data_IF_651256381179
#
_entry.id   IF_651256381179
#
_cell.length_a   1.000
_cell.length_b   1.000
_cell.length_c   1.000
_cell.angle_alpha   90.00
_cell.angle_beta   90.00
_cell.angle_gamma   90.00
#
_symmetry.space_group_name_H-M   'P 1'
#
loop_
_entity.id
_entity.type
_entity.pdbx_description
1 polymer ?
#
# COMPACT_ATOMS: atom_id res chain seq x y z
N UNK A 1 4.52 -49.03 44.58
CA UNK A 1 4.70 -47.84 44.37
C UNK A 1 5.48 -47.34 43.33
N UNK A 2 6.34 -47.40 42.87
CA UNK A 2 6.62 -47.01 41.25
C UNK A 2 5.28 -46.86 40.24
N UNK A 3 4.23 -47.80 40.01
CA UNK A 3 3.11 -47.65 39.07
C UNK A 3 2.31 -46.71 39.70
N UNK A 4 1.83 -46.73 40.73
CA UNK A 4 1.66 -45.38 41.85
C UNK A 4 1.98 -44.09 40.85
N UNK A 5 3.29 -43.60 41.60
CA UNK A 5 4.01 -42.53 41.06
C UNK A 5 3.98 -42.28 39.99
N UNK A 6 3.90 -42.59 38.76
CA UNK A 6 4.39 -42.90 37.61
C UNK A 6 2.70 -42.38 36.88
N UNK A 7 1.63 -43.20 37.49
CA UNK A 7 0.37 -42.67 37.11
C UNK A 7 -0.46 -41.19 37.31
N UNK A 8 0.03 -41.45 38.59
CA UNK A 8 0.12 -39.84 39.43
C UNK A 8 0.61 -38.81 38.42
N UNK A 9 1.94 -38.34 38.08
CA UNK A 9 2.95 -38.10 37.22
C UNK A 9 2.37 -37.78 36.23
N UNK A 10 1.75 -38.69 35.51
CA UNK A 10 0.97 -38.73 33.84
C UNK A 10 -0.31 -37.62 34.46
N UNK A 11 -0.98 -38.16 35.17
CA UNK A 11 -2.47 -37.54 35.46
C UNK A 11 -1.99 -35.88 35.78
N UNK A 12 -1.16 -35.40 36.50
CA UNK A 12 -0.57 -33.94 36.40
C UNK A 12 -0.21 -33.59 35.55
N UNK A 13 0.63 -34.09 34.57
CA UNK A 13 0.83 -34.05 33.52
C UNK A 13 -0.30 -33.41 31.87
N UNK A 14 -1.57 -34.16 31.90
CA UNK A 14 -2.20 -34.02 31.33
C UNK A 14 -3.30 -33.19 31.94
N UNK A 15 -3.62 -33.05 33.02
CA UNK A 15 -4.32 -31.73 33.57
C UNK A 15 -3.73 -30.44 33.49
N UNK A 16 -2.60 -30.63 33.54
CA UNK A 16 -1.51 -29.19 33.33
C UNK A 16 -1.75 -28.68 31.80
N UNK A 17 -1.68 -29.84 30.85
CA UNK A 17 -2.03 -29.64 29.40
C UNK A 17 -3.33 -29.31 29.17
N UNK A 18 -4.44 -29.90 29.68
CA UNK A 18 -5.86 -29.02 29.79
C UNK A 18 -5.87 -27.95 30.27
N UNK A 19 -5.23 -27.29 30.91
CA UNK A 19 -5.51 -26.20 31.82
C UNK A 19 -4.89 -25.39 30.76
N UNK A 20 -3.27 -25.45 30.38
CA UNK A 20 -2.89 -24.88 29.43
C UNK A 20 -3.88 -24.51 28.30
N UNK A 21 -4.16 -25.85 28.35
CA UNK A 21 -5.19 -25.58 26.83
C UNK A 21 -6.67 -24.26 27.04
N UNK A 22 -7.11 -24.39 27.87
CA UNK A 22 -8.12 -23.35 28.56
C UNK A 22 -7.38 -22.67 28.80
N UNK A 23 -6.47 -21.70 29.36
CA UNK A 23 -6.19 -20.50 29.30
C UNK A 23 -5.62 -20.02 28.16
N UNK A 24 -5.14 -20.64 27.12
CA UNK A 24 -4.67 -20.41 25.67
C UNK A 24 -6.11 -20.27 25.18
N UNK A 25 -7.00 -20.79 25.26
CA UNK A 25 -8.91 -20.24 24.40
C UNK A 25 -9.05 -19.47 25.22
N UNK A 26 -8.87 -19.12 26.38
CA UNK A 26 -9.76 -18.25 27.60
C UNK A 26 -8.65 -16.51 26.97
N UNK A 27 -7.52 -16.88 26.72
CA UNK A 27 -6.87 -15.54 26.28
C UNK A 27 -7.28 -15.13 24.67
N UNK A 28 -7.55 -15.97 24.19
CA UNK A 28 -8.01 -16.07 22.65
C UNK A 28 -9.28 -15.54 22.83
N UNK A 29 -10.14 -15.74 23.34
CA UNK A 29 -11.54 -15.17 24.08
C UNK A 29 -11.99 -13.62 24.71
N UNK A 30 -10.71 -13.48 25.59
CA UNK A 30 -10.54 -12.33 26.55
C UNK A 30 -10.21 -11.14 25.48
N UNK A 31 -9.18 -11.95 24.44
CA UNK A 31 -9.01 -11.21 22.78
C UNK A 31 -9.99 -10.72 22.09
N UNK A 32 -11.05 -11.42 22.06
CA UNK A 32 -12.01 -11.24 21.31
C UNK A 32 -13.61 -9.93 22.17
N UNK A 33 -13.42 -10.20 23.63
CA UNK A 33 -14.35 -9.15 24.23
C UNK A 33 -13.97 -8.17 24.20
N UNK A 34 -12.67 -7.48 23.80
CA UNK A 34 -12.78 -5.61 23.96
C UNK A 34 -12.61 -5.36 22.55
N UNK A 35 -13.34 -5.70 21.80
CA UNK A 35 -13.72 -5.13 20.29
C UNK A 35 -14.18 -3.70 20.68
N UNK A 36 -15.25 -3.31 21.55
CA UNK A 36 -15.51 -1.97 21.72
C UNK A 36 -15.06 -0.56 22.65
N UNK A 37 -13.89 -0.86 22.87
CA UNK A 37 -13.15 -0.13 23.82
C UNK A 37 -11.89 0.35 23.32
N UNK A 38 -10.92 -0.12 22.31
CA UNK A 38 -9.80 0.09 21.65
C UNK A 38 -10.03 1.20 20.68
N UNK A 39 -9.95 2.48 20.82
CA UNK A 39 -10.10 3.83 19.96
C UNK A 39 -8.52 3.06 19.31
N UNK A 40 -8.73 3.53 17.97
CA UNK A 40 -7.20 3.40 16.87
C UNK A 40 -5.88 4.01 18.15
N UNK A 41 -5.53 2.99 18.75
CA UNK A 41 -4.09 3.39 19.61
C UNK A 41 -3.22 3.21 18.54
N UNK A 42 -3.05 4.29 17.77
CA UNK A 42 -1.60 4.17 17.45
C UNK A 42 -0.78 5.19 17.07
N UNK A 43 0.78 5.70 16.66
CA UNK A 43 0.97 7.05 17.33
C UNK A 43 1.70 7.08 15.84
N UNK A 44 1.89 8.93 15.83
CA UNK A 44 2.21 9.45 14.36
C UNK A 44 4.20 9.36 15.00
N UNK A 45 4.66 8.99 13.70
CA UNK A 45 6.02 8.95 13.80
C UNK A 45 6.72 9.81 12.83
N UNK A 46 7.18 11.20 13.55
CA UNK A 46 8.00 12.26 13.18
C UNK A 46 9.60 11.75 12.22
N UNK A 47 10.34 11.37 11.35
CA UNK A 47 11.99 11.46 11.13
C UNK A 47 12.27 12.52 10.58
N UNK A 48 13.33 13.41 10.60
CA UNK A 48 14.19 14.16 9.78
C UNK A 48 14.99 13.15 8.90
N UNK A 49 14.28 13.07 7.64
CA UNK A 49 15.10 12.40 6.92
C UNK A 49 16.58 13.14 6.43
N UNK A 50 16.31 14.21 6.48
CA UNK A 50 17.63 15.35 5.98
C UNK A 50 19.05 14.77 7.22
N UNK A 51 18.81 15.11 8.28
CA UNK A 51 19.32 14.49 9.29
C UNK A 51 19.90 13.11 9.18
N UNK A 52 19.06 12.72 9.19
CA UNK A 52 19.70 10.88 8.95
C UNK A 52 20.85 10.92 7.51
N UNK A 53 20.69 11.48 6.48
CA UNK A 53 21.11 11.65 5.56
C UNK A 53 22.93 12.44 5.54
N UNK A 54 22.78 13.55 6.16
CA UNK A 54 24.01 14.21 6.85
C UNK A 54 24.58 13.37 7.88
N UNK A 55 24.32 12.21 8.43
CA UNK A 55 24.60 11.72 10.26
C UNK A 55 25.19 10.34 9.45
N UNK A 56 24.57 9.90 8.21
CA UNK A 56 25.31 8.78 7.46
C UNK A 56 26.70 9.73 6.68
N UNK A 57 26.45 10.53 5.96
CA UNK A 57 27.67 11.10 5.28
C UNK A 57 28.43 11.66 5.97
N UNK A 58 28.57 11.80 7.17
CA UNK A 58 29.43 12.53 7.97
C UNK A 58 30.26 11.06 8.87
N UNK A 59 29.38 10.14 8.43
CA UNK A 59 30.04 9.01 9.41
C UNK A 59 30.79 8.04 7.66
N UNK A 60 30.76 8.60 7.09
CA UNK A 60 31.60 8.41 5.65
C UNK A 60 32.42 9.02 5.58
N UNK A 61 32.45 10.14 6.03
CA UNK A 61 33.65 11.23 6.03
C UNK A 61 34.49 11.08 7.03
N UNK A 62 34.35 10.53 8.03
CA UNK A 62 35.18 10.51 9.30
C UNK A 62 35.74 8.86 9.39
N UNK A 63 35.44 7.92 8.33
CA UNK A 63 35.92 6.96 8.16
C UNK A 63 37.03 6.90 7.14
N UNK A 64 36.54 7.77 6.22
CA UNK A 64 37.51 7.20 4.69
C UNK A 64 38.31 8.73 5.12
N UNK A 65 38.25 9.70 5.32
CA UNK A 65 39.05 10.96 5.37
C UNK A 65 40.40 10.79 6.52
N UNK A 66 41.25 11.84 6.48
CA UNK A 66 42.13 12.22 7.36
C UNK A 66 41.63 13.40 8.76
N UNK A 67 41.57 13.14 9.75
CA UNK A 67 41.12 13.87 10.81
C UNK A 67 41.18 15.64 10.40
N UNK A 68 41.82 16.03 9.68
CA UNK A 68 42.02 17.47 9.20
C UNK A 68 41.12 17.92 8.15
N UNK A 69 41.06 16.85 7.17
CA UNK A 69 40.25 17.04 5.89
C UNK A 69 38.97 16.64 6.71
N UNK A 70 38.55 15.46 7.26
CA UNK A 70 37.45 15.31 7.96
C UNK A 70 36.44 16.71 8.59
N UNK A 71 37.21 17.25 9.29
CA UNK A 71 37.04 18.80 10.07
C UNK A 71 36.65 19.49 9.33
N UNK A 72 37.30 19.84 8.17
CA UNK A 72 37.06 20.91 6.87
C UNK A 72 35.80 20.89 6.08
N UNK A 73 35.66 19.50 6.06
CA UNK A 73 34.35 19.16 4.84
C UNK A 73 33.37 19.11 6.07
N UNK A 74 33.33 19.33 7.41
CA UNK A 74 31.88 18.70 8.07
C UNK A 74 31.60 20.36 8.29
N UNK A 75 32.49 21.10 8.24
CA UNK A 75 32.60 22.74 9.01
C UNK A 75 31.66 23.07 7.75
N UNK A 76 31.63 22.86 6.30
CA UNK A 76 31.78 23.78 5.15
C UNK A 76 29.96 22.81 4.67
N UNK A 77 29.64 21.72 5.76
CA UNK A 77 28.38 21.17 5.30
C UNK A 77 27.53 22.12 6.60
N UNK A 78 27.93 22.71 7.74
CA UNK A 78 27.35 22.88 8.87
C UNK A 78 27.24 24.24 8.16
N UNK A 79 28.02 24.86 7.76
CA UNK A 79 27.82 26.71 7.31
C UNK A 79 26.70 26.28 6.43
N UNK A 80 26.71 26.04 5.17
CA UNK A 80 25.37 25.68 4.38
C UNK A 80 24.35 25.59 5.52
N UNK A 81 24.19 24.72 6.38
CA UNK A 81 22.77 24.70 6.96
C UNK A 81 21.81 26.25 7.56
N UNK A 82 22.65 27.55 6.86
CA UNK A 82 21.93 28.75 7.35
C UNK A 82 21.02 28.90 6.90
N UNK A 83 20.25 28.75 6.01
CA UNK A 83 19.07 29.02 4.80
C UNK A 83 18.15 27.68 4.86
N UNK A 84 17.21 27.56 6.01
CA UNK A 84 16.17 26.44 5.51
C UNK A 84 15.16 27.36 4.41
N UNK A 85 14.94 26.18 3.22
CA UNK A 85 14.00 26.51 2.22
C UNK A 85 12.91 25.67 2.70
N UNK A 86 12.11 26.19 3.32
CA UNK A 86 10.42 25.68 3.62
C UNK A 86 9.96 24.01 4.19
N UNK A 87 9.33 23.68 4.16
CA UNK A 87 8.96 22.08 4.78
C UNK A 87 8.60 21.27 3.53
N UNK A 88 9.23 20.18 3.69
CA UNK A 88 8.65 18.95 2.59
C UNK A 88 7.89 17.74 3.33
N UNK A 89 7.03 17.53 3.56
CA UNK A 89 6.60 16.24 4.06
C UNK A 89 6.61 15.12 3.13
N UNK A 90 6.85 13.83 3.74
CA UNK A 90 6.91 12.68 2.89
C UNK A 90 6.41 11.46 3.71
N UNK A 91 5.19 11.03 2.46
CA UNK A 91 4.14 9.99 3.31
C UNK A 91 4.68 8.87 2.46
N UNK A 92 4.70 7.70 3.07
CA UNK A 92 4.71 6.63 2.20
C UNK A 92 3.24 5.58 2.05
N UNK A 93 2.67 5.17 0.95
CA UNK A 93 1.79 4.70 0.47
C UNK A 93 2.05 2.84 -0.10
N UNK A 94 2.02 1.98 0.69
CA UNK A 94 2.35 0.28 -0.03
C UNK A 94 1.14 -0.32 -0.22
N UNK A 95 0.15 -0.07 -1.27
CA UNK A 95 -0.69 -0.03 -1.40
C UNK A 95 -1.35 -1.97 -1.73
N UNK A 96 -1.94 -2.56 -0.67
CA UNK A 96 -2.63 -4.17 -1.55
C UNK A 96 -4.15 -3.80 -2.14
N UNK A 97 -4.42 -4.84 -2.44
CA UNK A 97 -5.71 -4.73 -3.07
C UNK A 97 -6.91 -4.40 -2.30
N UNK A 98 -7.09 -4.17 -1.37
CA UNK A 98 -7.90 -3.74 -0.61
C UNK A 98 -7.36 -1.96 0.25
N UNK A 99 -6.24 -2.01 -0.19
CA UNK A 99 -6.45 -0.17 0.10
C UNK A 99 -6.05 0.12 1.62
N UNK A 100 -5.50 -0.82 2.58
CA UNK A 100 -5.57 -0.78 3.95
C UNK A 100 -5.12 0.28 4.38
N UNK A 101 -3.68 0.49 3.77
CA UNK A 101 -2.81 1.81 3.76
C UNK A 101 -3.81 2.93 4.05
N UNK A 102 -5.34 3.02 3.17
CA UNK A 102 -5.25 4.80 3.15
C UNK A 102 -6.12 5.10 4.95
N UNK A 103 -6.35 3.87 6.09
CA UNK A 103 -6.40 4.65 7.06
C UNK A 103 -5.45 5.24 7.95
N UNK A 104 -3.88 4.95 7.66
CA UNK A 104 -3.18 5.34 8.21
C UNK A 104 -2.86 6.78 7.20
N UNK A 105 -2.97 6.34 5.78
CA UNK A 105 -3.19 8.15 4.91
C UNK A 105 -3.50 9.25 5.57
N UNK A 106 -4.99 8.86 5.67
CA UNK A 106 -5.75 9.85 6.18
C UNK A 106 -5.04 10.58 7.46
N UNK A 107 -4.88 9.73 8.28
CA UNK A 107 -4.44 10.61 9.93
C UNK A 107 -3.03 11.06 9.55
N UNK A 108 -1.93 10.67 8.44
CA UNK A 108 -0.67 11.32 8.19
C UNK A 108 -1.19 12.68 7.33
N UNK A 109 -2.32 12.60 6.57
CA UNK A 109 -2.87 14.05 5.54
C UNK A 109 -3.07 14.93 6.44
N UNK A 110 -4.33 14.15 7.41
CA UNK A 110 -4.68 15.49 8.76
C UNK A 110 -3.60 16.05 9.58
N UNK A 111 -2.70 15.00 9.85
CA UNK A 111 -1.47 15.61 10.67
C UNK A 111 -0.62 16.68 10.15
N UNK A 112 -0.26 16.42 8.66
CA UNK A 112 0.04 17.17 8.14
C UNK A 112 -0.77 18.67 7.81
N UNK A 113 -1.95 18.79 7.36
CA UNK A 113 -2.98 19.78 7.31
C UNK A 113 -3.41 20.40 8.09
N UNK A 114 -2.53 19.91 9.21
CA UNK A 114 -2.85 21.06 10.79
C UNK A 114 -1.34 21.94 11.34
N UNK A 115 -1.05 21.78 10.63
CA UNK A 115 0.72 22.70 10.66
C UNK A 115 1.32 23.04 9.39
N UNK A 116 0.64 22.44 7.67
CA UNK A 116 0.99 22.61 6.90
C UNK A 116 0.74 24.41 6.40
N UNK A 117 1.66 25.02 5.71
CA UNK A 117 1.25 26.90 5.23
C UNK A 117 1.94 26.33 3.65
N UNK A 118 1.14 27.31 2.76
CA UNK A 118 1.23 27.43 1.30
C UNK A 118 2.46 27.55 0.55
N UNK A 119 3.92 27.57 1.55
CA UNK A 119 5.27 27.12 1.05
C UNK A 119 5.71 25.63 1.26
N UNK A 120 5.20 24.81 1.92
CA UNK A 120 5.46 23.30 2.25
C UNK A 120 5.05 22.40 1.00
N UNK A 121 5.52 21.45 1.02
CA UNK A 121 5.61 20.79 0.13
C UNK A 121 5.18 19.23 0.54
N UNK A 122 4.45 18.47 -0.27
CA UNK A 122 4.11 17.01 -0.11
C UNK A 122 4.68 16.03 -1.21
N UNK A 123 5.88 14.89 -0.67
CA UNK A 123 6.17 14.06 -1.16
C UNK A 123 5.39 12.84 -1.19
N UNK A 124 4.36 12.40 -2.08
CA UNK A 124 4.06 10.91 -1.45
C UNK A 124 5.07 9.51 -2.04
N UNK A 125 5.77 8.67 -1.67
CA UNK A 125 6.37 7.60 -1.77
C UNK A 125 5.49 6.20 -2.30
N UNK A 126 4.38 6.22 -3.51
CA UNK A 126 3.89 5.39 -3.63
C UNK A 126 4.72 3.98 -4.27
N UNK A 127 3.83 2.63 -3.79
CA UNK A 127 4.26 1.62 -4.63
C UNK A 127 2.51 0.85 -4.52
N UNK A 128 2.13 0.60 -5.35
CA UNK A 128 1.27 0.08 -5.82
C UNK A 128 0.16 -0.81 -7.12
N UNK A 129 0.16 -1.59 -7.32
CA UNK A 129 -0.50 -2.64 -8.03
C UNK A 129 -2.03 -2.13 -8.12
N UNK A 130 -2.39 -1.31 -7.74
CA UNK A 130 -4.14 -0.74 -7.79
C UNK A 130 -4.95 -1.94 -7.27
N UNK A 131 -6.12 -1.99 -7.23
CA UNK A 131 -7.16 -3.08 -6.68
C UNK A 131 -8.73 -2.31 -6.63
N UNK A 132 -9.34 -2.20 -5.33
CA UNK A 132 -10.79 -1.72 -5.35
C UNK A 132 -10.83 -0.58 -5.38
N UNK A 133 -12.02 -0.27 -6.48
CA UNK A 133 -12.13 0.98 -6.84
C UNK A 133 -12.42 2.07 -5.58
N UNK A 134 -13.16 1.48 -4.61
CA UNK A 134 -13.65 2.40 -3.32
C UNK A 134 -12.66 2.52 -2.69
N UNK A 135 -11.64 1.69 -2.39
CA UNK A 135 -10.27 1.95 -1.61
C UNK A 135 -9.71 3.07 -2.43
N UNK A 136 -9.28 2.44 -3.11
CA UNK A 136 -8.26 3.53 -4.34
C UNK A 136 -8.75 4.93 -4.47
N UNK A 137 -10.26 4.99 -4.74
CA UNK A 137 -10.76 6.17 -5.02
C UNK A 137 -10.75 7.26 -3.54
N UNK A 138 -10.81 6.57 -2.32
CA UNK A 138 -11.09 6.53 -0.92
C UNK A 138 -9.53 7.30 -0.85
N UNK A 139 -8.67 6.58 -1.33
CA UNK A 139 -6.95 7.27 -1.12
C UNK A 139 -6.68 8.43 -2.18
N UNK A 140 -7.74 9.03 -3.28
CA UNK A 140 -6.95 9.62 -4.12
C UNK A 140 -8.13 10.28 -3.54
N UNK A 141 -9.25 10.49 -3.56
CA UNK A 141 -9.77 11.85 -2.44
C UNK A 141 -9.46 12.51 -1.06
N UNK A 142 -8.43 11.20 -0.45
CA UNK A 142 -7.83 11.96 0.88
C UNK A 142 -6.40 12.86 0.23
N UNK A 143 -5.95 12.49 -0.98
CA UNK A 143 -4.81 13.31 -1.45
C UNK A 143 -5.11 14.55 -1.58
N UNK A 144 -6.75 14.28 -2.36
CA UNK A 144 -6.94 15.58 -2.89
C UNK A 144 -7.02 16.97 -2.27
N UNK A 145 -7.42 16.67 -0.97
CA UNK A 145 -7.32 17.38 0.35
C UNK A 145 -6.02 18.46 0.29
N UNK A 146 -4.49 17.90 -0.04
CA UNK A 146 -3.33 18.38 0.19
C UNK A 146 -3.25 19.31 -1.08
N UNK A 147 -3.78 19.22 -2.20
CA UNK A 147 -3.75 19.80 -3.36
C UNK A 147 -4.72 20.95 -2.98
N UNK A 148 -5.89 20.93 -2.49
CA UNK A 148 -7.16 21.64 -2.24
C UNK A 148 -7.23 22.86 -1.10
N UNK A 149 -5.57 22.22 -0.34
CA UNK A 149 -4.93 23.28 0.31
C UNK A 149 -3.90 24.53 -0.32
N UNK A 150 -3.80 24.01 -1.44
CA UNK A 150 -2.74 24.73 -2.09
C UNK A 150 -1.16 24.08 -2.02
N UNK A 151 -1.17 23.04 -1.41
CA UNK A 151 0.06 22.58 -1.61
C UNK A 151 0.22 21.70 -2.37
N UNK A 152 1.85 21.56 -3.19
CA UNK A 152 2.46 20.81 -4.02
C UNK A 152 2.43 19.77 -3.83
N UNK A 153 2.02 18.91 -4.37
CA UNK A 153 2.44 17.15 -4.37
C UNK A 153 2.86 16.70 -5.45
N UNK A 154 3.97 15.85 -5.18
CA UNK A 154 4.58 15.51 -6.11
C UNK A 154 4.53 13.48 -5.46
N UNK A 155 4.43 12.72 -6.17
CA UNK A 155 4.01 11.18 -6.43
C UNK A 155 5.88 11.05 -6.43
N UNK A 156 6.36 10.04 -6.28
CA UNK A 156 7.40 8.99 -6.59
C UNK A 156 6.99 7.79 -6.67
N UNK A 157 7.35 7.17 -7.91
CA UNK A 157 7.13 5.57 -8.01
C UNK A 157 8.60 5.17 -8.63
N UNK A 158 9.24 4.37 -7.54
CA UNK A 158 10.20 3.39 -7.64
C UNK A 158 9.73 2.28 -8.81
N UNK A 159 8.63 1.41 -8.33
CA UNK A 159 8.36 0.29 -8.88
C UNK A 159 7.32 0.29 -9.47
N UNK A 160 5.97 0.20 -8.75
CA UNK A 160 4.72 0.75 -9.26
C UNK A 160 3.72 1.13 -9.25
N UNK A 161 2.60 1.78 -10.40
CA UNK A 161 1.59 3.10 -9.65
C UNK A 161 0.66 2.05 -11.10
N UNK A 162 0.14 1.53 -10.89
CA UNK A 162 -0.62 1.04 -11.98
C UNK A 162 -2.34 0.74 -11.22
N UNK A 163 -3.22 0.67 -12.20
CA UNK A 163 -4.81 1.02 -12.14
C UNK A 163 -5.20 1.65 -10.79
N UNK A 164 -5.54 1.15 -9.53
CA UNK A 164 -5.70 2.47 -8.53
C UNK A 164 -4.61 3.08 -7.41
N UNK A 165 -3.62 2.24 -7.92
CA UNK A 165 -1.99 2.65 -7.48
C UNK A 165 -1.87 4.42 -8.45
N UNK A 166 -1.97 3.96 -10.28
CA UNK A 166 -2.20 5.26 -11.15
C UNK A 166 -3.50 6.42 -10.81
N UNK A 167 -4.84 6.17 -10.38
CA UNK A 167 -5.76 6.67 -10.19
C UNK A 167 -5.01 7.73 -8.64
N UNK A 168 -4.26 7.29 -7.68
CA UNK A 168 -4.04 8.23 -6.62
C UNK A 168 -2.65 8.84 -7.03
N UNK A 169 -1.93 8.49 -7.90
CA UNK A 169 -0.95 8.95 -8.92
C UNK A 169 -1.16 10.27 -9.35
N UNK A 170 -2.11 9.60 -10.64
CA UNK A 170 -2.59 11.54 -11.13
C UNK A 170 -2.90 12.24 -10.76
N UNK A 171 -3.81 12.54 -8.64
CA UNK A 171 -3.98 13.18 -8.33
C UNK A 171 -2.99 14.86 -8.43
N UNK A 172 -1.29 13.99 -8.34
CA UNK A 172 -0.09 14.92 -7.79
C UNK A 172 -0.07 16.12 -8.85
N UNK A 173 0.20 17.17 -8.32
CA UNK A 173 1.28 18.08 -9.43
C UNK A 173 2.21 17.72 -10.28
N UNK A 174 3.29 16.57 -9.67
CA UNK A 174 4.03 16.07 -10.42
C UNK A 174 4.18 14.47 -10.05
N UNK A 175 4.45 13.59 -11.38
CA UNK A 175 4.80 12.26 -11.10
C UNK A 175 6.14 12.42 -11.32
N UNK A 176 6.88 11.27 -10.58
CA UNK A 176 8.31 10.72 -11.48
C UNK A 176 8.57 9.62 -10.71
N UNK A 177 8.72 9.11 -11.55
CA UNK A 177 8.97 7.67 -11.77
C UNK A 177 10.47 6.53 -12.71
N UNK A 178 11.03 5.67 -11.44
CA UNK A 178 12.12 5.09 -11.74
C UNK A 178 11.94 4.62 -13.59
N UNK A 179 12.74 4.40 -14.19
CA UNK A 179 13.07 3.89 -15.96
C UNK A 179 12.08 2.88 -16.03
N UNK A 180 12.54 1.97 -15.26
CA UNK A 180 11.72 0.56 -15.06
C UNK A 180 10.03 0.46 -14.16
N UNK A 181 9.81 1.86 -13.95
CA UNK A 181 8.56 1.41 -12.63
C UNK A 181 7.72 1.17 -13.52
N UNK A 182 6.60 0.06 -13.17
CA UNK A 182 5.58 0.03 -14.16
C UNK A 182 4.45 0.92 -13.46
N UNK A 183 3.71 1.83 -14.83
CA UNK A 183 2.60 2.91 -14.57
C UNK A 183 1.41 2.87 -15.59
N UNK A 184 0.11 2.94 -15.36
CA UNK A 184 -0.56 2.92 -16.29
C UNK A 184 -1.63 1.76 -15.39
N UNK A 185 -1.88 0.97 -16.25
CA UNK A 185 -3.13 -0.24 -16.43
C UNK A 185 -4.00 0.86 -16.29
N UNK A 186 -4.63 1.64 -16.69
CA UNK A 186 -5.92 2.31 -16.26
C UNK A 186 -6.86 1.65 -17.73
N UNK A 187 -7.34 1.00 -16.79
CA UNK A 187 -8.28 0.02 -16.82
C UNK A 187 -9.26 -0.62 -15.55
N UNK A 188 -10.49 -1.48 -15.65
CA UNK A 188 -11.29 -1.98 -14.88
C UNK A 188 -11.54 -3.58 -15.01
N UNK A 189 -11.47 -4.21 -14.38
CA UNK A 189 -12.06 -5.59 -14.15
C UNK A 189 -12.79 -6.39 -13.48
N UNK A 190 -13.07 -7.25 -13.67
CA UNK A 190 -14.07 -7.82 -12.64
C UNK A 190 -13.41 -9.78 -13.13
N UNK A 191 -12.90 -10.56 -12.31
CA UNK A 191 -13.01 -11.95 -11.89
C UNK A 191 -13.45 -12.97 -10.89
N UNK A 192 -14.14 -13.70 -11.37
CA UNK A 192 -14.91 -14.46 -10.38
C UNK A 192 -15.00 -16.07 -11.55
N UNK A 193 -14.15 -17.27 -10.67
CA UNK A 193 -14.54 -18.46 -10.80
C UNK A 193 -16.37 -18.78 -10.82
N UNK A 194 -16.61 -20.04 -11.44
CA UNK A 194 -18.08 -20.17 -11.76
C UNK A 194 -18.06 -21.76 -11.54
N UNK A 195 -18.74 -22.22 -10.57
CA UNK A 195 -18.64 -23.92 -9.95
C UNK A 195 -20.27 -24.45 -10.69
N UNK A 196 -21.29 -23.70 -11.21
CA UNK A 196 -22.41 -24.01 -11.47
C UNK A 196 -22.19 -25.39 -12.00
N UNK A 197 -22.06 -25.36 -12.66
CA UNK A 197 -21.52 -26.55 -13.61
C UNK A 197 -21.13 -27.95 -12.97
N UNK A 198 -20.26 -27.30 -12.37
CA UNK A 198 -19.61 -28.74 -11.83
C UNK A 198 -20.48 -28.97 -10.40
N UNK A 199 -21.31 -28.02 -9.56
CA UNK A 199 -22.29 -28.49 -8.85
C UNK A 199 -23.39 -29.23 -8.97
N UNK A 200 -24.12 -28.83 -10.26
CA UNK A 200 -25.53 -29.69 -11.30
C UNK A 200 -24.92 -31.01 -11.93
N UNK A 201 -23.49 -31.37 -12.54
CA UNK A 201 -23.21 -32.30 -12.08
C UNK A 201 -22.90 -33.41 -11.31
N UNK A 202 -22.53 -32.77 -9.93
CA UNK A 202 -22.71 -33.54 -8.57
C UNK A 202 -23.88 -33.54 -7.64
N UNK A 203 -25.24 -33.04 -8.68
CA UNK A 203 -26.54 -33.22 -8.15
C UNK A 203 -27.03 -32.47 -7.27
N UNK A 204 -26.06 -31.24 -7.25
CA UNK A 204 -26.03 -30.11 -5.98
C UNK A 204 -26.96 -28.90 -6.76
N UNK A 205 -28.60 -28.48 -6.26
CA UNK A 205 -28.73 -27.76 -6.85
C UNK A 205 -28.42 -26.52 -5.81
N UNK A 206 -28.22 -25.18 -6.36
CA UNK A 206 -27.49 -23.83 -6.15
C UNK A 206 -29.20 -23.16 -6.17
N UNK A 207 -29.74 -22.87 -5.22
CA UNK A 207 -31.04 -21.57 -4.88
C UNK A 207 -30.23 -20.27 -4.47
N UNK A 208 -30.74 -19.14 -5.38
CA UNK A 208 -30.38 -18.12 -4.74
C UNK A 208 -31.66 -17.24 -5.32
N UNK A 209 -32.25 -16.69 -3.57
CA UNK A 209 -33.45 -15.59 -3.69
C UNK A 209 -33.20 -14.12 -3.71
N UNK A 210 -33.06 -13.57 -4.53
CA UNK A 210 -32.79 -11.97 -4.56
C UNK A 210 -34.11 -11.19 -4.52
N UNK A 211 -34.69 -9.68 -4.00
CA UNK A 211 -35.54 -9.15 -3.93
C UNK A 211 -34.28 -8.11 -4.89
N UNK A 212 -35.29 -7.12 -6.08
CA UNK A 212 -34.41 -6.49 -7.02
C UNK A 212 -33.54 -6.86 -7.86
N UNK A 213 -33.96 -6.93 -9.63
CA UNK A 213 -33.57 -6.79 -10.56
C UNK A 213 -31.77 -7.23 -10.61
N UNK A 214 -30.77 -6.51 -10.34
CA UNK A 214 -29.56 -6.62 -10.39
C UNK A 214 -28.84 -6.61 -8.92
N UNK A 215 -29.80 -7.00 -7.72
CA UNK A 215 -29.15 -7.46 -6.60
C UNK A 215 -27.77 -8.24 -6.77
N UNK A 216 -27.42 -8.88 -7.57
CA UNK A 216 -26.65 -10.03 -7.72
C UNK A 216 -26.62 -10.42 -9.33
N UNK A 217 -25.76 -9.78 -9.94
CA UNK A 217 -25.57 -9.95 -11.83
C UNK A 217 -24.77 -11.21 -12.11
N UNK A 218 -23.69 -11.33 -11.22
CA UNK A 218 -23.10 -12.68 -11.32
C UNK A 218 -22.47 -13.38 -10.55
N UNK A 219 -22.72 -14.59 -9.98
CA UNK A 219 -22.73 -15.55 -9.11
C UNK A 219 -21.36 -16.50 -9.26
N UNK A 220 -20.38 -16.75 -8.02
CA UNK A 220 -19.97 -18.16 -8.07
C UNK A 220 -20.23 -19.59 -8.14
N UNK A 221 -21.54 -19.60 -7.61
CA UNK A 221 -22.09 -20.75 -7.47
C UNK A 221 -23.68 -21.37 -8.58
N UNK A 222 -24.03 -20.22 -9.10
CA UNK A 222 -25.22 -19.65 -9.26
C UNK A 222 -24.90 -19.42 -11.06
N UNK A 223 -26.19 -20.09 -11.59
CA UNK A 223 -26.37 -19.62 -13.16
C UNK A 223 -25.57 -18.35 -13.51
N UNK A 224 -24.85 -17.82 -14.57
CA UNK A 224 -24.85 -16.70 -14.93
C UNK A 224 -25.13 -16.90 -16.07
N UNK A 225 -26.34 -15.50 -16.36
CA UNK A 225 -26.77 -14.65 -17.40
C UNK A 225 -26.52 -14.29 -18.28
N UNK A 226 -26.68 -13.79 -19.98
CA UNK A 226 -26.05 -12.92 -20.40
C UNK A 226 -26.38 -11.71 -20.08
N UNK A 227 -27.91 -11.43 -19.65
CA UNK A 227 -27.93 -10.11 -18.93
C UNK A 227 -27.10 -9.88 -17.72
N UNK A 228 -26.99 -10.54 -16.93
CA UNK A 228 -26.14 -10.32 -16.07
C UNK A 228 -24.59 -10.24 -16.22
N UNK A 229 -23.99 -10.43 -17.10
CA UNK A 229 -22.62 -10.17 -17.82
C UNK A 229 -22.83 -8.90 -18.49
N UNK A 230 -24.21 -8.90 -19.27
CA UNK A 230 -23.99 -7.29 -19.83
C UNK A 230 -24.14 -6.14 -18.85
N UNK A 231 -24.90 -6.45 -17.80
CA UNK A 231 -24.86 -5.05 -16.94
C UNK A 231 -23.61 -4.73 -15.94
N UNK A 232 -22.78 -6.11 -15.78
CA UNK A 232 -21.47 -5.72 -15.32
C UNK A 232 -20.92 -5.47 -15.94
N UNK A 233 -20.86 -5.72 -17.12
CA UNK A 233 -19.66 -4.66 -17.89
C UNK A 233 -19.84 -3.17 -18.51
N UNK A 234 -22.03 -2.85 -18.10
CA UNK A 234 -22.33 -1.37 -18.27
C UNK A 234 -21.47 -0.90 -16.98
N UNK A 235 -21.95 -1.44 -16.02
CA UNK A 235 -21.00 -0.96 -14.83
C UNK A 235 -19.64 -0.61 -14.73
N UNK A 236 -18.77 -1.14 -15.04
CA UNK A 236 -17.21 -1.27 -15.65
C UNK A 236 -16.95 -0.26 -16.24
N UNK A 237 -17.55 -0.39 -17.94
CA UNK A 237 -17.70 0.74 -18.30
C UNK A 237 -18.13 2.26 -17.77
N UNK A 238 -18.77 2.53 -16.72
CA UNK A 238 -19.37 3.58 -16.17
C UNK A 238 -17.89 3.68 -15.20
N UNK A 239 -17.23 3.14 -13.84
CA UNK A 239 -16.14 3.39 -13.50
C UNK A 239 -15.29 3.36 -14.29
N UNK A 240 -14.78 2.83 -15.60
CA UNK A 240 -13.83 2.98 -16.48
C UNK A 240 -14.04 4.82 -17.03
N UNK A 241 -15.16 5.09 -17.38
CA UNK A 241 -15.23 6.45 -17.61
C UNK A 241 -15.45 7.26 -16.48
N UNK A 242 -15.54 6.98 -15.17
CA UNK A 242 -15.55 8.31 -13.98
C UNK A 242 -13.32 8.20 -14.12
N UNK A 243 -13.23 7.23 -14.10
CA UNK A 243 -11.25 6.89 -14.08
C UNK A 243 -10.59 7.80 -15.11
N UNK A 244 -11.46 7.41 -16.72
CA UNK A 244 -10.69 8.01 -17.58
C UNK A 244 -10.86 10.20 -17.43
N UNK A 245 -12.12 10.30 -17.03
CA UNK A 245 -12.57 11.77 -16.76
C UNK A 245 -12.14 12.48 -15.22
N UNK A 246 -11.66 11.48 -14.60
CA UNK A 246 -10.26 12.16 -13.50
C UNK A 246 -8.66 12.21 -14.19
N UNK A 247 -8.56 11.34 -14.71
CA UNK A 247 -7.42 11.22 -15.22
C UNK A 247 -7.13 13.16 -16.58
N UNK A 248 -8.50 12.69 -17.55
CA UNK A 248 -8.21 14.23 -18.04
C UNK A 248 -8.33 15.48 -17.83
N UNK A 249 -8.93 15.16 -16.30
CA UNK A 249 -9.31 16.43 -14.99
C UNK A 249 -8.05 16.80 -14.76
N UNK A 250 -7.41 15.91 -14.60
CA UNK A 250 -5.76 16.65 -13.86
C UNK A 250 -4.64 15.83 -15.19
N UNK A 251 -4.76 15.73 -16.74
CA UNK A 251 -3.14 16.02 -17.46
C UNK A 251 -4.61 16.36 -18.78
N UNK A 252 -5.00 18.03 -18.85
CA UNK A 252 -5.69 17.80 -20.17
C UNK A 252 -4.98 17.58 -20.86
N UNK A 253 -3.71 17.69 -21.62
CA UNK A 253 -2.81 17.27 -22.83
C UNK A 253 -2.68 16.54 -23.18
N UNK A 254 -3.12 15.21 -22.25
CA UNK A 254 -3.24 13.92 -22.55
C UNK A 254 -3.97 12.87 -23.43
N UNK A 255 -3.32 12.15 -24.37
CA UNK A 255 -4.45 11.58 -25.06
C UNK A 255 -5.03 10.18 -24.02
N UNK A 256 -6.20 10.56 -24.15
CA UNK A 256 -6.85 9.64 -22.95
C UNK A 256 -7.23 8.47 -23.70
N UNK A 257 -7.70 7.99 -24.61
CA UNK A 257 -7.97 6.68 -25.77
C UNK A 257 -6.71 6.08 -25.87
N UNK A 258 -5.75 6.82 -25.94
CA UNK A 258 -4.37 5.68 -26.53
C UNK A 258 -3.79 5.00 -24.82
N UNK A 259 -4.16 6.14 -23.75
CA UNK A 259 -3.76 5.53 -22.38
C UNK A 259 -4.41 4.35 -21.82
N UNK A 260 -5.75 4.46 -21.73
CA UNK A 260 -6.69 3.65 -21.15
C UNK A 260 -7.29 2.37 -21.38
N UNK A 261 -6.35 1.61 -22.09
CA UNK A 261 -6.54 0.47 -22.76
C UNK A 261 -7.04 -0.64 -22.03
N UNK A 262 -5.97 -0.52 -20.63
CA UNK A 262 -5.97 -1.37 -19.87
C UNK A 262 -4.34 -2.08 -19.49
N UNK A 263 -3.09 -1.41 -20.36
CA UNK A 263 -2.07 -1.70 -20.89
C UNK A 263 -1.44 -0.80 -19.53
N UNK A 264 -0.01 -1.31 -19.73
CA UNK A 264 0.96 -1.00 -18.41
C UNK A 264 2.10 -0.39 -19.51
N UNK A 265 3.05 0.42 -18.89
CA UNK A 265 4.29 1.46 -19.76
C UNK A 265 5.19 1.58 -18.31
N UNK A 266 6.78 1.28 -19.21
CA UNK A 266 7.56 1.29 -18.20
C UNK A 266 7.59 2.72 -18.19
N UNK A 267 8.64 3.24 -17.01
CA UNK A 267 8.65 4.82 -16.25
C UNK A 267 9.59 5.35 -17.29
N UNK A 268 10.12 5.23 -18.72
CA UNK A 268 10.61 5.75 -20.10
C UNK A 268 9.38 6.23 -20.80
N UNK A 269 9.08 4.56 -21.17
CA UNK A 269 7.51 5.48 -22.17
C UNK A 269 6.21 5.75 -21.49
N UNK A 270 6.20 5.63 -20.23
CA UNK A 270 5.17 6.60 -19.31
C UNK A 270 5.33 7.96 -19.77
N UNK A 271 6.87 8.65 -19.65
CA UNK A 271 7.19 10.16 -19.57
C UNK A 271 6.57 10.02 -21.28
N UNK A 272 6.78 9.63 -21.93
CA UNK A 272 6.59 9.61 -24.01
C UNK A 272 5.33 10.08 -23.97
N UNK A 273 4.33 9.16 -23.17
CA UNK A 273 2.76 9.22 -23.11
C UNK A 273 1.95 10.79 -22.32
N UNK A 274 2.88 11.03 -21.47
CA UNK A 274 2.60 12.44 -20.67
C UNK A 274 1.72 12.02 -19.34
N UNK A 275 2.13 10.48 -18.91
CA UNK A 275 1.71 9.85 -17.95
C UNK A 275 2.84 10.15 -16.59
N UNK A 276 3.87 10.27 -17.07
CA UNK A 276 5.28 10.73 -15.49
C UNK A 276 5.57 12.24 -16.15
N UNK A 277 6.16 12.79 -15.57
CA UNK A 277 6.74 14.33 -15.80
C UNK A 277 8.23 14.07 -15.99
N UNK A 278 8.83 13.08 -15.26
CA UNK A 278 10.34 12.98 -15.38
C UNK A 278 10.56 11.54 -14.95
N UNK A 279 11.45 11.12 -15.17
CA UNK A 279 12.43 9.47 -14.75
C UNK A 279 13.45 9.87 -14.01
N UNK A 280 13.52 9.02 -12.36
CA UNK A 280 14.25 9.46 -11.49
C UNK A 280 13.62 8.52 -10.37
N UNK A 281 14.50 7.54 -9.88
CA UNK A 281 14.63 7.08 -8.67
C UNK A 281 13.97 7.84 -7.42
N UNK A 282 13.31 7.82 -6.52
CA UNK A 282 13.04 8.47 -5.07
C UNK A 282 14.28 8.85 -4.34
N UNK A 283 15.17 8.12 -4.13
CA UNK A 283 16.10 8.47 -3.83
C UNK A 283 17.09 9.41 -4.23
N UNK A 284 17.10 9.26 -5.45
CA UNK A 284 18.07 10.62 -6.18
C UNK A 284 17.20 12.15 -6.08
N UNK A 285 15.75 12.10 -6.41
CA UNK A 285 14.74 13.29 -5.81
C UNK A 285 15.49 13.86 -4.31
N UNK A 286 14.91 12.62 -3.21
CA UNK A 286 14.95 12.63 -1.68
C UNK A 286 16.44 13.74 -2.09
N UNK A 287 17.28 13.24 -2.49
CA UNK A 287 18.87 13.56 -2.26
C UNK A 287 19.13 15.18 -2.52
N UNK A 288 18.27 15.16 -3.60
CA UNK A 288 18.08 16.71 -4.19
C UNK A 288 17.94 17.66 -3.21
N UNK A 289 16.51 17.66 -2.88
CA UNK A 289 15.66 17.94 -1.48
C UNK A 289 17.05 18.63 -0.43
N UNK A 290 17.28 17.15 -0.14
CA UNK A 290 18.72 17.20 1.22
C UNK A 290 19.71 18.58 0.70
N UNK A 291 20.24 18.30 -0.43
CA UNK A 291 21.29 19.33 -0.81
C UNK A 291 20.44 20.86 -1.31
N UNK A 292 19.53 21.07 -1.51
CA UNK A 292 18.55 22.34 -1.38
C UNK A 292 18.53 23.17 -0.14
N UNK A 293 18.75 22.27 0.90
CA UNK A 293 18.94 22.75 1.96
C UNK A 293 17.68 23.19 3.04
N UNK A 294 16.54 21.85 2.30
CA UNK A 294 15.32 21.74 2.60
C UNK A 294 15.22 20.83 3.92
N UNK A 295 13.86 21.46 4.90
CA UNK A 295 13.66 20.04 5.49
C UNK A 295 12.71 19.15 5.19
N UNK A 296 13.46 18.11 5.47
CA UNK A 296 12.60 16.97 4.99
C UNK A 296 11.65 15.58 5.91
N UNK A 297 10.93 15.60 6.14
CA UNK A 297 10.08 15.09 7.31
C UNK A 297 9.42 13.35 6.44
N UNK A 298 9.78 12.36 7.20
CA UNK A 298 8.95 11.43 7.32
C UNK A 298 7.82 11.47 8.08
N UNK A 299 6.46 11.45 7.80
CA UNK A 299 5.48 11.45 8.29
C UNK A 299 4.90 9.97 8.00
N UNK A 300 4.73 9.07 9.33
CA UNK A 300 3.76 7.71 9.33
C UNK A 300 3.37 7.59 10.51
N UNK A 301 2.08 7.01 9.94
CA UNK A 301 1.38 6.83 11.43
C UNK A 301 1.57 5.11 11.47
N UNK A 302 1.89 4.54 13.04
CA UNK A 302 2.36 3.00 13.14
C UNK A 302 0.77 2.86 14.39
N UNK A 303 -0.14 1.89 13.92
CA UNK A 303 -0.96 1.46 14.37
C UNK A 303 -0.51 0.59 15.17
N UNK A 304 -0.64 0.36 16.28
CA UNK A 304 -0.18 -0.41 17.07
C UNK A 304 -1.45 -2.00 17.54
N UNK A 305 -1.03 -2.90 17.01
CA UNK A 305 -1.34 -4.37 16.57
C UNK A 305 -0.82 -4.84 17.81
N UNK A 306 -2.42 -5.13 18.76
CA UNK A 306 -2.20 -6.12 19.92
C UNK A 306 -1.52 -7.51 19.59
N UNK A 307 -0.34 -8.07 20.31
CA UNK A 307 0.32 -9.13 20.50
C UNK A 307 -0.28 -10.37 19.91
N UNK A 308 -1.54 -10.60 20.57
CA UNK A 308 -2.19 -11.87 19.65
C UNK A 308 -3.14 -11.42 18.20
N UNK A 309 -2.76 -10.31 17.80
CA UNK A 309 -2.86 -9.86 16.58
C UNK A 309 -1.52 -10.29 15.84
N UNK A 310 -0.39 -9.95 16.08
CA UNK A 310 0.96 -10.40 15.55
C UNK A 310 1.33 -11.40 15.72
N UNK A 311 0.75 -12.43 16.48
CA UNK A 311 0.52 -13.83 16.99
C UNK A 311 -0.15 -14.37 15.44
N UNK A 312 -1.08 -14.23 15.18
CA UNK A 312 -2.14 -14.44 14.26
C UNK A 312 -1.19 -14.14 12.89
N UNK A 313 -0.92 -12.61 12.85
CA UNK A 313 -0.12 -12.85 11.50
C UNK A 313 0.98 -13.37 11.28
N UNK A 314 1.86 -13.97 12.23
CA UNK A 314 2.87 -14.79 12.14
C UNK A 314 2.66 -16.10 11.57
N UNK A 315 1.00 -16.44 11.98
CA UNK A 315 0.88 -17.82 11.39
C UNK A 315 0.13 -18.01 10.21
N UNK A 316 -0.08 -16.64 10.04
CA UNK A 316 -0.66 -16.41 8.46
C UNK A 316 0.77 -16.36 7.39
N UNK A 317 1.40 -15.78 7.60
CA UNK A 317 3.02 -15.67 7.30
C UNK A 317 3.54 -16.68 6.90
N UNK A 318 3.36 -17.86 8.15
CA UNK A 318 4.24 -19.21 8.00
C UNK A 318 3.28 -20.07 7.20
N UNK A 319 2.25 -20.14 6.78
CA UNK A 319 1.09 -20.91 6.15
C UNK A 319 0.99 -20.38 4.73
N UNK A 320 1.31 -18.96 4.50
CA UNK A 320 1.74 -18.77 3.21
C UNK A 320 3.35 -18.76 2.49
N UNK A 321 4.44 -18.81 3.15
CA UNK A 321 5.22 -19.62 3.14
C UNK A 321 5.68 -20.65 2.67
N UNK A 322 5.14 -22.05 3.33
CA UNK A 322 4.35 -23.09 3.05
C UNK A 322 3.87 -23.54 1.73
N UNK A 323 2.54 -22.47 1.46
CA UNK A 323 2.19 -22.43 0.17
C UNK A 323 2.91 -22.23 -1.15
N UNK A 324 3.64 -21.38 -0.52
CA UNK A 324 4.99 -20.80 -1.76
C UNK A 324 5.37 -21.94 -2.22
N UNK A 325 6.35 -22.31 -1.42
CA UNK A 325 7.21 -23.45 -1.15
C UNK A 325 6.73 -24.63 -2.42
N UNK A 326 5.05 -25.00 -2.53
CA UNK A 326 4.59 -25.81 -3.04
C UNK A 326 4.02 -25.59 -4.21
N UNK A 327 4.57 -23.95 -4.80
CA UNK A 327 4.34 -23.81 -6.21
C UNK A 327 5.50 -23.18 -7.25
N UNK A 328 6.34 -23.35 -6.03
CA UNK A 328 7.63 -23.26 -7.50
C UNK A 328 7.98 -24.42 -7.77
N UNK A 329 7.55 -25.67 -7.27
CA UNK A 329 8.27 -27.34 -7.84
C UNK A 329 6.79 -27.48 -8.96
N UNK A 330 5.97 -26.48 -9.89
CA UNK A 330 5.12 -26.72 -10.78
C UNK A 330 6.04 -25.95 -11.74
N UNK A 331 6.25 -25.32 -12.45
CA UNK A 331 7.06 -24.16 -13.40
C UNK A 331 8.30 -25.00 -14.21
N UNK A 332 8.29 -25.64 -14.62
CA UNK A 332 9.39 -26.56 -15.51
C UNK A 332 9.63 -25.12 -16.21
N UNK A 333 10.98 -24.91 -15.98
CA UNK A 333 11.78 -24.03 -16.68
C UNK A 333 11.76 -24.29 -17.75
N UNK A 334 11.26 -23.50 -19.44
CA UNK A 334 11.19 -23.15 -20.58
C UNK A 334 13.25 -23.40 -21.15
N UNK A 335 13.52 -24.36 -21.30
CA UNK A 335 15.38 -24.26 -21.57
C UNK A 335 14.96 -24.91 -23.24
N UNK A 336 15.61 -23.82 -23.61
CA UNK A 336 15.72 -23.88 -25.32
C UNK A 336 15.55 -22.44 -25.83
#
# INVERSE_FOLDING_TARGET
>A
MAKFIRDYLLFILKSATIILLFFGVSLIFASFGDKSKNKDIGSLIIKDLRNQYYDIKNEMINNIYTKTEAEKLTTDIKNSEIEKKGRTFVIKFDGDIQAKAVDSLKKEITAILSIADHKDNVVLMLESPGGTVNGYGLAASELERLTAKGLYLTVLVDKVAASGGYMMAVIADKIIAAPFAIIGSIGVLVESPNFNELLEKRGVKYEQITSGKYKKTISILGKNTEEGRQKVKEELNQIHRVFKSLIKKQRPNIDIEKISTGEFWLGTQAKELGLVYATMTSTNYLTSLYQENKNVYLIKYERKVPFAEKLINSIGVVKNMINQDNISSTIPMLKN
#
